data_IF_815613620124
#
_entry.id   IF_815613620124
#
_cell.length_a   1.000
_cell.length_b   1.000
_cell.length_c   1.000
_cell.angle_alpha   90.00
_cell.angle_beta   90.00
_cell.angle_gamma   90.00
#
_symmetry.space_group_name_H-M   'P 1'
#
loop_
_entity.id
_entity.type
_entity.pdbx_description
1 polymer ?
#
# COMPACT_ATOMS: atom_id res chain seq x y z
N UNK A 1 -15.47 12.12 -18.71
CA UNK A 1 -14.39 12.69 -18.02
C UNK A 1 -13.09 12.20 -17.67
N UNK A 2 -12.21 13.03 -17.81
CA UNK A 2 -11.00 11.93 -17.87
C UNK A 2 -10.40 11.26 -16.76
N UNK A 3 -9.02 10.12 -17.24
CA UNK A 3 -8.83 9.52 -16.12
C UNK A 3 -8.13 10.61 -14.47
N UNK A 4 -7.64 11.61 -14.87
CA UNK A 4 -7.14 12.06 -13.58
C UNK A 4 -8.50 13.11 -13.09
N UNK A 5 -9.32 13.48 -13.56
CA UNK A 5 -10.74 13.41 -12.43
C UNK A 5 -11.09 12.57 -12.23
N UNK A 6 -11.36 11.09 -12.27
CA UNK A 6 -11.56 10.10 -11.91
C UNK A 6 -10.90 9.81 -10.51
N UNK A 7 -10.03 9.74 -10.98
CA UNK A 7 -8.86 9.36 -9.90
C UNK A 7 -8.76 10.57 -8.46
N UNK A 8 -9.02 12.11 -8.53
CA UNK A 8 -8.95 13.40 -7.79
C UNK A 8 -10.26 12.61 -7.16
N UNK A 9 -11.69 12.65 -7.60
CA UNK A 9 -12.37 12.32 -7.52
C UNK A 9 -13.20 11.01 -6.36
N UNK A 10 -12.07 9.80 -7.07
CA UNK A 10 -11.82 8.46 -5.93
C UNK A 10 -11.19 8.89 -5.20
N UNK A 11 -10.01 9.50 -4.83
CA UNK A 11 -9.45 9.93 -3.55
C UNK A 11 -9.78 10.57 -2.26
N UNK A 12 -10.82 11.62 -3.03
CA UNK A 12 -12.05 12.62 -2.13
C UNK A 12 -12.89 11.67 -1.78
N UNK A 13 -12.89 11.18 -2.35
CA UNK A 13 -14.86 9.88 -1.82
C UNK A 13 -13.80 8.89 -0.27
N UNK A 14 -12.63 8.45 -0.68
CA UNK A 14 -12.16 7.75 0.40
C UNK A 14 -11.17 8.79 1.34
N UNK A 15 -11.63 10.10 1.37
CA UNK A 15 -11.65 11.10 2.87
C UNK A 15 -10.27 11.85 2.30
N UNK A 16 -9.40 11.68 1.93
CA UNK A 16 -8.37 12.83 1.40
C UNK A 16 -8.96 14.29 1.02
N UNK A 17 -8.31 15.07 1.85
CA UNK A 17 -8.33 16.38 1.32
C UNK A 17 -7.40 16.83 0.14
N UNK A 18 -8.59 18.30 -0.39
CA UNK A 18 -7.72 19.02 -1.95
C UNK A 18 -6.49 18.85 -1.17
N UNK A 19 -5.67 19.31 -0.15
CA UNK A 19 -4.28 19.42 0.60
C UNK A 19 -3.58 18.04 0.15
N UNK A 20 -4.35 17.06 0.86
CA UNK A 20 -3.32 15.77 0.68
C UNK A 20 -3.24 15.48 -1.13
N UNK A 21 -4.51 15.84 -2.01
CA UNK A 21 -4.07 15.00 -2.91
C UNK A 21 -3.74 16.38 -3.87
N UNK A 22 -2.98 17.71 -3.66
CA UNK A 22 -2.26 18.89 -3.97
C UNK A 22 -0.58 17.78 -3.28
N UNK A 23 -0.65 17.64 -2.10
CA UNK A 23 0.81 16.64 -1.74
C UNK A 23 0.82 15.55 -2.58
N UNK A 24 0.28 14.63 -3.18
CA UNK A 24 0.39 13.71 -3.81
C UNK A 24 0.96 14.11 -5.39
N UNK A 25 0.42 15.16 -5.89
CA UNK A 25 0.39 15.97 -7.29
C UNK A 25 1.67 16.38 -6.79
N UNK A 26 2.51 16.89 -5.66
CA UNK A 26 3.74 17.30 -5.57
C UNK A 26 4.84 16.71 -5.37
N UNK A 27 4.24 14.74 -5.17
CA UNK A 27 5.11 13.76 -5.13
C UNK A 27 5.45 14.02 -3.44
N UNK A 28 4.99 14.01 -2.54
CA UNK A 28 4.65 14.05 -1.55
C UNK A 28 3.62 13.03 -0.54
N UNK A 29 3.89 12.15 0.36
CA UNK A 29 2.97 11.22 0.60
C UNK A 29 1.91 11.79 1.62
N UNK A 30 0.67 11.51 2.08
CA UNK A 30 -0.17 12.72 3.27
C UNK A 30 -0.01 11.56 4.53
N UNK A 31 -0.38 12.63 5.43
CA UNK A 31 -0.07 12.37 6.80
C UNK A 31 -0.99 11.15 7.31
N UNK A 32 -0.53 9.83 7.86
CA UNK A 32 -1.42 8.91 7.78
C UNK A 32 -1.64 8.10 6.87
N UNK A 33 -0.58 7.67 5.58
CA UNK A 33 -0.84 7.40 4.28
C UNK A 33 1.42 6.82 3.95
N UNK A 34 1.38 5.68 4.06
CA UNK A 34 2.76 4.90 2.96
C UNK A 34 2.46 4.70 1.57
N UNK A 35 3.42 4.73 1.04
CA UNK A 35 3.88 3.88 0.16
C UNK A 35 3.86 2.72 -0.37
N UNK A 36 2.97 1.66 -0.08
CA UNK A 36 3.50 -0.26 -0.16
C UNK A 36 3.70 -0.71 -1.29
N UNK A 37 4.45 -1.86 -1.37
CA UNK A 37 4.26 -2.90 -2.75
C UNK A 37 2.69 -4.02 -2.29
N UNK A 38 2.02 -4.22 -3.38
CA UNK A 38 0.97 -5.17 -3.54
C UNK A 38 1.80 -6.71 -3.08
N UNK A 39 2.75 -6.66 -4.10
CA UNK A 39 3.44 -8.02 -4.01
C UNK A 39 4.80 -7.75 -3.40
N UNK A 40 5.14 -8.50 -2.22
CA UNK A 40 6.21 -8.12 -1.10
C UNK A 40 7.71 -8.38 -2.06
N UNK A 41 8.94 -7.52 -1.76
CA UNK A 41 9.96 -7.60 -2.50
C UNK A 41 10.72 -9.19 -2.03
N UNK A 42 10.51 -10.29 -0.77
CA UNK A 42 10.71 -11.14 -0.36
C UNK A 42 10.48 -12.11 -1.13
N UNK A 43 9.41 -11.83 -2.13
CA UNK A 43 8.84 -12.54 -2.79
C UNK A 43 9.33 -12.70 -4.13
N UNK A 44 7.95 -12.14 -4.86
CA UNK A 44 7.57 -12.22 -6.19
C UNK A 44 7.41 -10.13 -6.54
N UNK A 45 7.50 -9.04 -5.43
CA UNK A 45 7.65 -8.40 -5.81
C UNK A 45 8.70 -7.28 -6.83
N UNK A 46 8.15 -6.25 -7.10
CA UNK A 46 8.99 -5.57 -7.96
C UNK A 46 8.96 -3.86 -7.31
N UNK A 47 9.93 -2.88 -7.84
CA UNK A 47 9.93 -1.98 -7.57
C UNK A 47 8.92 -0.33 -8.82
N UNK A 48 8.05 -1.72 -9.40
CA UNK A 48 7.49 -1.30 -10.78
C UNK A 48 6.01 -0.33 -10.11
N UNK A 49 5.85 0.93 -11.16
CA UNK A 49 4.83 1.54 -10.05
C UNK A 49 3.49 0.52 -10.12
N UNK A 50 3.69 -0.21 -11.11
CA UNK A 50 2.26 -1.18 -10.78
C UNK A 50 2.25 -1.96 -9.88
N UNK A 51 3.07 -2.47 -9.24
CA UNK A 51 3.50 -2.74 -7.92
C UNK A 51 3.12 -1.80 -6.78
N UNK A 52 3.23 -1.15 -6.55
CA UNK A 52 3.16 0.59 -5.77
C UNK A 52 1.58 0.92 -5.22
N UNK A 53 1.31 0.79 -4.17
CA UNK A 53 -0.12 1.48 -3.96
C UNK A 53 -0.05 2.54 -2.49
N UNK A 54 -0.85 3.36 -2.35
CA UNK A 54 -1.24 4.51 -1.63
C UNK A 54 -1.98 3.46 -0.69
N UNK A 55 -1.22 3.25 0.89
CA UNK A 55 -2.18 2.88 1.66
C UNK A 55 -2.30 3.53 3.11
N UNK A 56 -3.64 3.26 3.77
CA UNK A 56 -3.77 4.25 5.11
C UNK A 56 -2.85 3.65 5.84
N UNK A 57 -2.27 4.01 7.12
CA UNK A 57 -1.05 3.62 7.95
C UNK A 57 -2.26 2.63 8.94
N UNK A 58 -3.02 2.80 9.51
CA UNK A 58 -4.38 2.14 10.54
C UNK A 58 -5.55 2.30 9.97
N UNK A 59 -6.74 1.01 10.09
CA UNK A 59 -5.98 -0.52 10.29
C UNK A 59 -4.91 -1.02 8.94
N UNK A 60 -4.93 -0.38 7.78
CA UNK A 60 -4.39 -1.68 6.63
C UNK A 60 -2.77 -1.91 6.93
N UNK A 61 -1.99 -1.41 6.46
CA UNK A 61 -0.40 -1.01 6.91
C UNK A 61 -0.03 -1.62 8.11
N UNK A 62 -1.18 -1.65 9.12
CA UNK A 62 -0.43 -2.10 9.95
C UNK A 62 -0.68 -3.79 10.27
N UNK A 63 -1.94 -4.03 9.66
CA UNK A 63 -2.28 -5.61 9.42
C UNK A 63 -1.56 -6.42 8.85
N UNK A 64 -0.81 -6.36 7.70
CA UNK A 64 -0.26 -6.51 6.66
C UNK A 64 1.50 -6.78 7.69
N UNK A 65 1.76 -5.39 8.06
CA UNK A 65 2.93 -5.72 9.02
C UNK A 65 3.22 -6.43 9.93
N UNK A 66 1.76 -6.58 11.19
CA UNK A 66 2.03 -7.32 11.75
C UNK A 66 1.56 -8.88 11.72
N UNK A 67 1.03 -9.08 10.71
CA UNK A 67 1.05 -10.22 9.78
C UNK A 67 2.19 -10.80 9.46
N UNK A 68 3.18 -10.24 8.87
CA UNK A 68 4.45 -10.58 8.24
C UNK A 68 5.69 -10.82 9.58
N UNK A 69 5.14 -9.71 10.49
CA UNK A 69 6.19 -9.96 12.09
C UNK A 69 6.29 -11.01 12.70
N UNK A 70 4.39 -11.64 12.53
CA UNK A 70 3.93 -12.63 13.61
C UNK A 70 4.86 -13.80 13.29
N UNK A 71 5.29 -14.06 11.26
CA UNK A 71 5.75 -15.41 10.99
C UNK A 71 7.29 -14.99 10.85
N UNK A 72 7.84 -14.07 10.34
CA UNK A 72 9.50 -13.94 10.64
C UNK A 72 9.90 -13.99 11.77
N UNK A 73 9.45 -13.26 13.00
CA UNK A 73 9.77 -13.58 14.40
C UNK A 73 10.09 -15.01 15.05
N UNK A 74 9.45 -16.00 14.06
CA UNK A 74 10.07 -17.12 14.46
C UNK A 74 10.95 -18.04 13.49
N UNK A 75 10.93 -17.67 12.45
CA UNK A 75 11.86 -18.02 11.45
C UNK A 75 13.49 -18.16 12.11
N UNK A 76 14.33 -18.70 11.65
CA UNK A 76 15.53 -18.97 11.27
C UNK A 76 16.09 -18.70 10.10
N UNK A 77 17.03 -18.30 10.19
CA UNK A 77 18.01 -17.32 8.64
C UNK A 77 18.00 -18.70 7.99
N UNK A 78 17.99 -18.31 6.76
CA UNK A 78 17.74 -19.22 5.78
C UNK A 78 16.69 -20.55 5.38
N UNK A 79 15.49 -20.12 6.34
CA UNK A 79 14.59 -21.00 6.95
C UNK A 79 13.42 -20.18 5.75
N UNK A 80 12.65 -21.23 4.34
CA UNK A 80 11.29 -20.93 4.25
C UNK A 80 10.07 -21.22 4.45
N UNK A 81 8.94 -20.77 4.32
CA UNK A 81 7.46 -21.02 4.71
C UNK A 81 6.56 -20.36 4.15
N UNK A 82 6.01 -21.49 3.36
CA UNK A 82 4.33 -20.94 2.82
C UNK A 82 3.52 -20.65 3.66
N UNK A 83 2.81 -19.23 3.49
CA UNK A 83 1.59 -19.06 4.13
C UNK A 83 0.74 -18.73 3.71
N UNK A 84 -0.71 -17.78 3.78
CA UNK A 84 -1.54 -17.97 2.91
C UNK A 84 -1.26 -15.72 3.47
N UNK A 85 -0.51 -15.17 2.16
CA UNK A 85 -0.15 -13.68 2.55
C UNK A 85 -1.54 -12.95 2.47
N UNK A 86 -1.48 -11.67 2.72
CA UNK A 86 -2.91 -10.85 2.67
C UNK A 86 -2.17 -9.60 1.44
N UNK A 87 -2.78 -9.87 0.49
CA UNK A 87 -2.82 -9.16 -0.60
C UNK A 87 -3.54 -8.37 -0.50
N UNK A 88 -2.74 -6.80 -0.87
CA UNK A 88 -3.95 -5.44 -0.49
C UNK A 88 -4.14 -5.41 -1.93
N UNK A 89 -5.81 -5.78 -2.54
CA UNK A 89 -6.32 -6.07 -4.08
C UNK A 89 -5.67 -4.47 -4.34
N UNK A 90 -4.96 -4.61 -5.81
CA UNK A 90 -5.11 -3.02 -6.94
C UNK A 90 -6.21 -2.67 -6.58
N UNK A 91 -6.45 -1.48 -6.58
CA UNK A 91 -7.46 -0.53 -6.65
C UNK A 91 -8.31 0.05 -5.49
N UNK A 92 -7.76 0.21 -4.60
CA UNK A 92 -7.93 1.36 -3.27
C UNK A 92 -8.56 2.94 -3.55
N UNK A 93 -8.09 2.86 -4.49
CA UNK A 93 -8.87 4.69 -5.02
C UNK A 93 -8.85 4.90 -6.33
N UNK A 94 -9.04 3.22 -7.34
CA UNK A 94 -9.29 3.94 -8.75
C UNK A 94 -10.50 3.70 -9.34
#
# INVERSE_FOLDING_TARGET
MNRATILQSNLKSHGLSETDIQKLKDGFVPKGYQVHHELPLDDSGTNDFSNLVLIKNDPYHKVITNYQNSIVRTMKIGESKEVLWPIIGKNIYN
#
